data_IF_732170122489
#
_entry.id   IF_732170122489
#
_cell.length_a   1.000
_cell.length_b   1.000
_cell.length_c   1.000
_cell.angle_alpha   90.00
_cell.angle_beta   90.00
_cell.angle_gamma   90.00
#
_symmetry.space_group_name_H-M   'P 1'
#
loop_
_entity.id
_entity.type
_entity.pdbx_description
1 polymer ?
#
# COMPACT_ATOMS: atom_id res chain seq x y z
N UNK A 1 14.03 5.04 4.25
CA UNK A 1 13.37 5.91 5.25
C UNK A 1 11.98 6.07 5.96
N UNK A 2 12.06 6.98 7.07
CA UNK A 2 10.63 7.15 7.34
C UNK A 2 9.10 7.18 6.07
N UNK A 3 9.65 7.89 5.03
CA UNK A 3 8.92 8.31 3.59
C UNK A 3 8.66 7.24 3.06
N UNK A 4 8.67 5.95 3.31
CA UNK A 4 8.41 4.43 3.00
C UNK A 4 7.32 3.65 3.76
N UNK A 5 7.05 4.46 5.38
CA UNK A 5 6.61 3.59 6.03
C UNK A 5 4.93 3.43 5.39
N UNK A 6 4.77 1.87 5.87
CA UNK A 6 3.47 1.84 5.72
C UNK A 6 1.99 2.49 6.22
N UNK A 7 1.08 2.71 5.50
CA UNK A 7 -0.29 3.78 6.45
C UNK A 7 -1.21 3.73 5.75
N UNK A 8 -2.00 4.08 6.50
CA UNK A 8 -3.41 4.42 6.36
C UNK A 8 -3.69 6.07 6.96
N UNK A 9 -4.37 6.83 6.23
CA UNK A 9 -4.33 8.25 6.71
C UNK A 9 -5.89 8.39 6.55
N UNK A 10 -6.76 8.38 7.63
CA UNK A 10 -8.15 8.47 7.23
C UNK A 10 -8.63 10.41 7.82
N UNK A 11 -9.85 10.25 6.78
CA UNK A 11 -10.57 11.56 6.80
C UNK A 11 -11.46 11.52 8.20
N UNK A 12 -12.26 10.86 8.75
CA UNK A 12 -13.38 10.57 9.64
C UNK A 12 -13.80 8.82 9.75
N UNK A 13 -13.87 9.19 10.91
CA UNK A 13 -14.30 7.82 11.84
C UNK A 13 -14.97 6.41 11.06
N UNK A 14 -15.67 6.80 10.20
CA UNK A 14 -16.19 5.38 9.12
C UNK A 14 -14.85 4.69 8.48
N UNK A 15 -14.15 5.79 7.57
CA UNK A 15 -12.91 5.08 7.34
C UNK A 15 -12.19 4.31 8.15
N UNK A 16 -11.72 5.23 9.48
CA UNK A 16 -10.52 4.75 10.15
C UNK A 16 -11.78 3.31 10.75
N UNK A 17 -12.84 2.37 10.86
CA UNK A 17 -13.41 1.84 11.70
C UNK A 17 -13.14 0.77 10.20
N UNK A 18 -13.62 1.16 9.34
CA UNK A 18 -13.42 0.64 7.83
C UNK A 18 -11.64 -0.29 7.91
N UNK A 19 -11.13 0.74 8.06
CA UNK A 19 -9.10 -0.07 8.27
C UNK A 19 -8.87 -0.59 9.29
N UNK A 20 -9.39 -0.27 10.13
CA UNK A 20 -9.05 -0.99 11.41
C UNK A 20 -9.95 -2.57 11.13
N UNK A 21 -11.15 -2.77 10.94
CA UNK A 21 -11.71 -4.03 10.53
C UNK A 21 -10.96 -4.77 9.62
N UNK A 22 -10.66 -4.27 8.53
CA UNK A 22 -9.44 -4.71 7.12
C UNK A 22 -8.46 -5.16 7.82
N UNK A 23 -7.95 -4.14 8.40
CA UNK A 23 -6.44 -4.87 8.96
C UNK A 23 -6.78 -6.13 9.90
N UNK A 24 -7.73 -6.16 11.16
CA UNK A 24 -7.90 -6.71 12.06
C UNK A 24 -8.02 -8.85 11.44
N UNK A 25 -9.08 -8.51 10.18
CA UNK A 25 -9.41 -9.71 9.31
C UNK A 25 -8.12 -10.10 8.57
N UNK A 26 -7.26 -8.93 8.31
CA UNK A 26 -5.81 -9.74 7.54
C UNK A 26 -4.91 -10.61 8.67
N UNK A 27 -5.33 -9.97 9.62
CA UNK A 27 -4.55 -10.32 10.86
C UNK A 27 -4.62 -11.81 10.98
N UNK A 28 -6.06 -12.01 11.35
CA UNK A 28 -7.07 -13.06 11.53
C UNK A 28 -6.57 -13.91 10.18
N UNK A 29 -6.94 -13.74 9.45
CA UNK A 29 -6.55 -14.70 8.10
C UNK A 29 -5.45 -15.35 8.46
N UNK A 30 -4.27 -15.06 9.33
CA UNK A 30 -2.85 -15.29 8.99
C UNK A 30 -2.09 -15.50 7.52
N UNK A 31 -2.61 -15.04 6.93
CA UNK A 31 -1.86 -14.66 5.38
C UNK A 31 -0.34 -14.24 5.67
N UNK A 32 -0.18 -13.44 7.34
CA UNK A 32 1.17 -13.21 7.24
C UNK A 32 1.90 -13.63 8.30
N UNK A 33 2.71 -14.42 8.42
CA UNK A 33 3.42 -14.90 9.37
C UNK A 33 3.93 -13.66 10.68
N UNK A 34 4.29 -12.88 9.74
CA UNK A 34 4.86 -11.28 10.36
C UNK A 34 4.19 -10.31 10.75
N UNK A 35 4.50 -9.28 11.76
CA UNK A 35 3.77 -8.62 12.19
C UNK A 35 3.09 -7.47 11.45
N UNK A 36 1.71 -7.27 10.76
CA UNK A 36 1.94 -6.17 9.94
C UNK A 36 1.74 -4.70 10.87
N UNK A 37 2.95 -4.00 9.79
CA UNK A 37 3.58 -2.45 10.38
C UNK A 37 2.63 -1.65 9.90
N UNK A 38 1.78 -1.25 9.62
CA UNK A 38 0.78 -0.59 8.98
C UNK A 38 0.03 0.61 9.90
N UNK A 39 0.00 1.56 10.07
CA UNK A 39 -0.33 2.59 11.25
C UNK A 39 -1.44 3.10 10.73
N UNK A 40 -2.75 3.48 11.20
CA UNK A 40 -3.90 4.05 10.66
C UNK A 40 -3.95 5.31 11.86
N UNK A 41 -3.78 6.22 10.86
CA UNK A 41 -3.59 7.71 11.85
C UNK A 41 -4.60 8.55 11.07
N UNK A 42 -5.03 9.81 11.42
CA UNK A 42 -5.58 10.44 11.40
C UNK A 42 -4.57 11.66 9.96
N UNK A 43 -5.75 11.94 9.34
CA UNK A 43 -4.73 12.66 8.44
C UNK A 43 -4.57 14.40 9.15
N UNK A 44 -3.65 14.82 8.63
CA UNK A 44 -3.28 16.35 8.97
C UNK A 44 -3.22 16.43 8.01
N UNK A 45 -2.34 17.27 7.17
CA UNK A 45 -2.03 17.84 5.69
C UNK A 45 -1.85 16.71 4.48
N UNK A 46 -2.25 17.25 3.53
CA UNK A 46 -1.40 17.12 2.23
C UNK A 46 -1.04 17.59 1.69
N UNK A 47 0.16 17.69 0.89
CA UNK A 47 0.98 18.60 0.06
C UNK A 47 1.10 17.60 -0.82
N UNK A 48 0.52 18.17 -2.37
CA UNK A 48 0.80 17.59 -3.49
C UNK A 48 2.53 17.28 -3.83
N UNK A 49 3.12 16.33 -4.46
CA UNK A 49 3.69 16.40 -5.03
C UNK A 49 3.93 16.74 -6.05
N UNK A 50 4.98 17.54 -6.76
CA UNK A 50 5.47 18.17 -8.08
C UNK A 50 5.00 17.00 -8.91
N UNK A 51 4.72 17.79 -10.29
CA UNK A 51 3.61 18.15 -11.52
C UNK A 51 4.89 16.44 -12.35
N UNK A 52 5.62 16.51 -11.93
CA UNK A 52 6.74 15.50 -12.59
C UNK A 52 6.91 14.02 -12.21
N UNK A 53 6.19 14.22 -10.39
CA UNK A 53 5.72 12.97 -10.02
C UNK A 53 4.56 12.45 -10.25
N UNK A 54 3.37 13.29 -10.90
CA UNK A 54 1.87 13.05 -11.10
C UNK A 54 2.16 12.04 -12.25
N UNK A 55 1.26 10.87 -12.08
CA UNK A 55 0.79 10.46 -13.13
C UNK A 55 2.17 9.27 -13.71
N UNK A 56 3.52 9.22 -12.59
CA UNK A 56 4.39 9.27 -12.81
C UNK A 56 4.55 7.67 -14.15
N UNK A 57 3.88 6.69 -13.82
CA UNK A 57 3.29 5.21 -14.30
C UNK A 57 3.19 5.54 -15.59
N UNK A 58 1.99 6.39 -15.47
CA UNK A 58 1.60 6.53 -17.36
C UNK A 58 2.65 7.79 -17.98
N UNK A 59 3.15 8.38 -17.73
CA UNK A 59 4.19 9.39 -18.19
C UNK A 59 5.50 8.87 -18.71
N UNK A 60 6.13 8.03 -17.84
CA UNK A 60 7.11 6.58 -18.14
C UNK A 60 6.89 5.18 -18.10
N UNK A 61 6.23 5.25 -18.74
CA UNK A 61 5.80 3.28 -18.55
C UNK A 61 6.79 2.41 -18.93
N UNK A 62 7.77 2.69 -20.01
CA UNK A 62 8.88 1.92 -20.00
C UNK A 62 9.80 1.34 -19.15
N UNK A 63 10.32 2.65 -18.13
CA UNK A 63 10.74 2.81 -16.89
C UNK A 63 10.19 2.38 -15.95
N UNK A 64 8.87 2.87 -15.74
CA UNK A 64 8.55 2.22 -14.46
C UNK A 64 8.10 0.50 -14.63
N UNK A 65 7.63 0.03 -15.73
CA UNK A 65 7.32 -1.46 -16.07
C UNK A 65 8.65 -2.27 -15.74
N UNK A 66 10.12 -1.36 -16.13
CA UNK A 66 11.08 -2.59 -15.71
C UNK A 66 11.43 -2.25 -14.60
N UNK A 67 11.25 -1.02 -13.94
CA UNK A 67 11.46 -0.85 -12.46
C UNK A 67 10.40 -1.98 -11.45
N UNK A 68 9.49 -2.10 -11.77
CA UNK A 68 8.45 -3.06 -11.26
C UNK A 68 8.60 -4.54 -11.32
N UNK A 69 8.84 -4.77 -12.39
CA UNK A 69 9.07 -6.24 -12.76
C UNK A 69 10.46 -6.86 -12.13
N UNK A 70 11.43 -5.73 -11.85
CA UNK A 70 12.80 -5.66 -11.33
C UNK A 70 12.90 -5.70 -9.53
N UNK A 71 12.00 -5.50 -9.33
CA UNK A 71 11.33 -4.89 -7.71
C UNK A 71 11.27 -6.24 -6.68
N UNK A 72 10.64 -7.61 -7.77
CA UNK A 72 10.26 -8.29 -6.98
C UNK A 72 8.40 -8.33 -6.34
N UNK A 73 7.92 -7.27 -6.77
CA UNK A 73 6.72 -6.89 -6.41
C UNK A 73 5.51 -8.15 -6.98
N UNK A 74 5.79 -8.60 -8.13
CA UNK A 74 4.99 -9.40 -9.05
C UNK A 74 4.72 -10.58 -8.36
N UNK A 75 6.27 -10.66 -8.56
CA UNK A 75 5.75 -12.67 -7.40
C UNK A 75 5.46 -12.43 -6.39
N UNK A 76 5.76 -11.45 -5.28
CA UNK A 76 5.56 -11.61 -4.40
C UNK A 76 3.74 -11.50 -4.26
N UNK A 77 3.41 -10.59 -4.57
CA UNK A 77 1.71 -10.72 -5.35
C UNK A 77 1.37 -11.81 -5.43
N UNK A 78 2.15 -12.70 -6.50
CA UNK A 78 1.57 -13.88 -6.96
C UNK A 78 1.76 -14.75 -5.46
N UNK A 79 3.17 -15.26 -5.07
CA UNK A 79 3.16 -16.13 -3.77
C UNK A 79 1.99 -15.97 -2.90
N UNK A 80 1.22 -15.02 -2.38
CA UNK A 80 0.20 -14.52 -1.78
C UNK A 80 -0.97 -14.67 -1.94
N UNK A 81 -1.04 -14.38 -2.91
CA UNK A 81 -2.92 -14.49 -3.59
C UNK A 81 -2.87 -15.25 -4.92
N UNK A 82 -2.36 -16.40 -5.01
CA UNK A 82 -2.77 -17.15 -6.51
C UNK A 82 -3.89 -17.54 -6.21
N UNK A 83 -4.42 -18.14 -5.40
CA UNK A 83 -5.77 -18.68 -4.95
C UNK A 83 -6.99 -18.21 -4.34
N UNK A 84 -6.69 -16.86 -4.59
CA UNK A 84 -8.18 -16.04 -4.65
C UNK A 84 -8.71 -15.81 -5.49
N UNK A 85 -8.55 -16.41 -7.15
CA UNK A 85 -9.56 -16.15 -8.11
C UNK A 85 -10.88 -16.93 -7.85
#
# INVERSE_FOLDING_TARGET
>A
GSQYRPGIFYHNQEQKRLAEESLEKLVKSGTFQAPIKTEITPLDKFYPAEEYHQDYYRKNPLRYQLYRYNSGRDQFLKKIWSNEN
#
